data_IF_717856962719
#
_entry.id   IF_717856962719
#
_cell.length_a   1.000
_cell.length_b   1.000
_cell.length_c   1.000
_cell.angle_alpha   90.00
_cell.angle_beta   90.00
_cell.angle_gamma   90.00
#
_symmetry.space_group_name_H-M   'P 1'
#
loop_
_entity.id
_entity.type
_entity.pdbx_description
1 polymer ?
#
# COMPACT_ATOMS: atom_id res chain seq x y z
N UNK A 1 0.00 -28.77 1.20
CA UNK A 1 0.35 -29.11 2.81
C UNK A 1 -1.50 -28.64 3.29
N UNK A 2 -2.38 -29.31 3.87
CA UNK A 2 -3.34 -29.05 4.21
C UNK A 2 -3.13 -28.48 5.04
N UNK A 3 -3.26 -26.59 5.73
CA UNK A 3 -3.33 -26.35 6.79
C UNK A 3 -4.71 -26.29 7.57
N UNK A 4 -4.46 -26.18 8.65
CA UNK A 4 -5.64 -26.79 9.48
C UNK A 4 -6.41 -25.86 9.87
N UNK A 5 -7.81 -26.02 8.73
CA UNK A 5 -8.71 -24.73 9.00
C UNK A 5 -9.57 -24.47 10.46
N UNK A 6 -8.66 -24.91 11.34
CA UNK A 6 -8.87 -24.73 13.09
C UNK A 6 -8.63 -24.39 13.95
N UNK A 7 -7.62 -23.56 13.38
CA UNK A 7 -6.48 -22.20 14.13
C UNK A 7 -7.25 -21.15 14.19
N UNK A 8 -8.04 -20.86 15.36
CA UNK A 8 -8.61 -19.60 15.36
C UNK A 8 -7.84 -18.47 15.23
N UNK A 9 -7.83 -17.20 14.35
CA UNK A 9 -6.85 -16.49 14.07
C UNK A 9 -7.08 -15.59 15.07
N UNK A 10 -6.02 -15.08 16.42
CA UNK A 10 -5.80 -13.75 17.00
C UNK A 10 -5.85 -12.52 16.55
N UNK A 11 -6.43 -11.89 15.07
CA UNK A 11 -5.97 -11.32 14.64
C UNK A 11 -7.62 -11.17 13.46
N UNK A 12 -8.17 -10.23 13.70
CA UNK A 12 -9.31 -10.48 12.70
C UNK A 12 -9.33 -8.79 12.13
N UNK A 13 -9.64 -8.94 10.53
CA UNK A 13 -10.10 -7.73 9.06
C UNK A 13 -11.81 -7.61 9.24
N UNK A 14 -12.61 -7.35 9.74
CA UNK A 14 -14.20 -6.65 8.98
C UNK A 14 -13.64 -6.49 8.44
N UNK A 15 -14.67 -6.84 7.08
CA UNK A 15 -14.28 -6.08 5.77
C UNK A 15 -15.94 -5.97 5.11
N UNK A 16 -16.43 -4.48 4.99
CA UNK A 16 -17.07 -4.38 3.73
C UNK A 16 -16.60 -4.42 2.92
N UNK A 17 -17.35 -4.78 1.55
CA UNK A 17 -17.07 -5.22 0.21
C UNK A 17 -17.35 -3.77 -0.73
N UNK A 18 -18.43 -3.51 -0.32
CA UNK A 18 -19.01 -1.99 -1.18
C UNK A 18 -18.35 -1.18 -0.65
N UNK A 19 -17.54 -0.29 -1.60
CA UNK A 19 -16.83 1.09 -1.33
C UNK A 19 -15.43 0.32 -1.00
N UNK A 20 -15.00 -0.48 -0.89
CA UNK A 20 -13.71 -0.64 -0.28
C UNK A 20 -13.29 -2.16 -1.39
N UNK A 21 -13.63 -2.69 -1.70
CA UNK A 21 -13.13 -4.03 -2.47
C UNK A 21 -14.21 -3.65 -4.22
N UNK A 22 -15.23 -2.92 -3.84
CA UNK A 22 -16.29 -2.54 -5.30
C UNK A 22 -16.93 -1.52 -5.11
N UNK A 23 -16.25 -0.17 -5.72
CA UNK A 23 -16.53 0.93 -5.46
C UNK A 23 -17.77 0.69 -6.84
N UNK A 24 -18.43 2.25 -6.72
CA UNK A 24 -19.19 2.78 -7.40
C UNK A 24 -18.79 2.77 -9.31
N UNK A 25 -17.74 2.98 -9.23
CA UNK A 25 -16.40 3.17 -10.48
C UNK A 25 -16.33 1.64 -10.97
N UNK A 26 -15.85 0.64 -10.34
CA UNK A 26 -15.87 -0.59 -10.50
C UNK A 26 -16.65 -1.14 -10.94
N UNK A 27 -18.23 -0.95 -10.57
CA UNK A 27 -19.85 -1.48 -10.73
C UNK A 27 -20.10 -1.14 -12.57
N UNK A 28 -19.07 0.10 -13.13
CA UNK A 28 -19.52 0.43 -14.51
C UNK A 28 -18.14 0.38 -15.27
N UNK A 29 -17.30 -0.77 -14.48
CA UNK A 29 -16.13 -1.07 -15.65
C UNK A 29 -16.78 -2.35 -16.71
N UNK A 30 -16.19 -2.26 -17.37
CA UNK A 30 -16.69 -3.03 -19.27
C UNK A 30 -16.77 -4.27 -18.47
N UNK A 31 -15.69 -5.13 -17.45
CA UNK A 31 -15.78 -6.74 -17.01
C UNK A 31 -17.12 -6.38 -16.32
N UNK A 32 -17.74 -5.65 -15.52
CA UNK A 32 -18.78 -5.25 -14.37
C UNK A 32 -20.06 -5.20 -14.87
N UNK A 33 -19.96 -4.16 -16.40
CA UNK A 33 -21.76 -3.87 -17.51
C UNK A 33 -22.84 -5.02 -16.92
N UNK A 34 -22.52 -6.21 -17.54
CA UNK A 34 -23.44 -7.14 -16.98
C UNK A 34 -23.87 -7.24 -15.67
N UNK A 35 -23.34 -7.51 -15.35
CA UNK A 35 -23.77 -7.64 -13.74
C UNK A 35 -24.04 -6.20 -13.41
N UNK A 36 -24.16 -5.03 -13.74
CA UNK A 36 -24.68 -4.07 -13.08
C UNK A 36 -26.20 -4.02 -14.08
N UNK A 37 -26.03 -4.27 -15.14
CA UNK A 37 -27.62 -4.49 -15.89
C UNK A 37 -28.48 -5.71 -14.96
N UNK A 38 -28.17 -7.11 -14.58
CA UNK A 38 -28.70 -7.78 -13.73
C UNK A 38 -29.14 -7.11 -12.70
N UNK A 39 -28.27 -6.30 -11.69
CA UNK A 39 -28.88 -6.25 -10.41
C UNK A 39 -29.96 -4.34 -10.56
N UNK A 40 -29.43 -3.83 -11.57
CA UNK A 40 -30.16 -2.87 -12.19
C UNK A 40 -32.07 -3.31 -12.38
N UNK A 41 -31.71 -4.20 -13.05
CA UNK A 41 -33.37 -4.83 -13.64
C UNK A 41 -33.73 -5.84 -12.35
N UNK A 42 -33.16 -6.24 -11.43
CA UNK A 42 -33.52 -7.16 -10.22
C UNK A 42 -33.77 -6.14 -9.25
N UNK A 43 -33.16 -4.87 -9.13
CA UNK A 43 -33.07 -4.31 -7.66
C UNK A 43 -32.25 -5.35 -6.47
N UNK A 44 -32.50 -4.90 -5.42
CA UNK A 44 -32.14 -5.53 -4.18
C UNK A 44 -32.82 -6.86 -4.12
N UNK A 45 -33.42 -7.51 -4.89
CA UNK A 45 -34.00 -8.98 -4.78
C UNK A 45 -33.26 -9.95 -4.62
N UNK A 46 -33.39 -10.83 -3.38
CA UNK A 46 -31.95 -11.75 -2.96
C UNK A 46 -31.31 -12.70 -4.59
N UNK A 47 -32.54 -12.77 -5.25
CA UNK A 47 -32.02 -13.89 -6.43
C UNK A 47 -31.38 -13.06 -7.45
N UNK A 48 -31.50 -11.48 -7.92
CA UNK A 48 -31.01 -10.93 -8.93
C UNK A 48 -29.53 -10.09 -8.48
N UNK A 49 -29.02 -9.82 -7.06
CA UNK A 49 -28.16 -9.48 -6.49
C UNK A 49 -27.23 -10.61 -6.30
N UNK A 50 -27.18 -11.93 -5.72
CA UNK A 50 -26.88 -13.26 -6.10
C UNK A 50 -26.38 -13.30 -7.33
N UNK A 51 -27.05 -13.15 -8.42
CA UNK A 51 -26.43 -13.64 -9.79
C UNK A 51 -25.77 -12.37 -10.26
N UNK A 52 -25.69 -11.34 -10.37
CA UNK A 52 -24.67 -10.08 -10.57
C UNK A 52 -23.23 -10.21 -9.48
N UNK A 53 -23.56 -10.54 -8.72
CA UNK A 53 -22.14 -11.08 -7.68
C UNK A 53 -21.36 -12.23 -8.54
N UNK A 54 -22.43 -12.70 -8.89
CA UNK A 54 -21.38 -14.32 -9.47
C UNK A 54 -20.98 -13.77 -10.85
N UNK A 55 -20.99 -12.30 -11.09
CA UNK A 55 -20.79 -11.64 -12.89
C UNK A 55 -19.33 -10.72 -12.36
N UNK A 56 -19.26 -9.98 -10.99
CA UNK A 56 -18.23 -9.20 -10.22
C UNK A 56 -16.76 -9.63 -10.75
N UNK A 57 -16.67 -8.79 -11.20
CA UNK A 57 -14.89 -8.71 -11.24
C UNK A 57 -14.77 -7.72 -9.89
N UNK A 58 -13.55 -8.10 -8.99
CA UNK A 58 -12.41 -7.35 -8.51
C UNK A 58 -11.53 -6.65 -8.57
N UNK A 59 -11.27 -5.39 -8.54
CA UNK A 59 -10.12 -5.16 -9.05
C UNK A 59 -8.86 -5.93 -8.29
N UNK A 60 -7.95 -6.32 -8.92
CA UNK A 60 -6.93 -7.24 -8.55
C UNK A 60 -6.32 -6.11 -7.57
N UNK A 61 -6.02 -5.17 -7.86
CA UNK A 61 -5.03 -4.20 -7.23
C UNK A 61 -5.56 -4.50 -5.55
N UNK A 62 -6.57 -4.30 -5.05
CA UNK A 62 -7.25 -4.39 -3.75
C UNK A 62 -7.34 -5.53 -3.04
N UNK A 63 -7.30 -6.37 -3.95
CA UNK A 63 -7.29 -7.98 -3.74
C UNK A 63 -5.69 -8.27 -2.77
N UNK A 64 -5.08 -7.63 -3.78
CA UNK A 64 -3.73 -7.69 -3.66
C UNK A 64 -3.31 -7.09 -2.21
N UNK A 65 -3.68 -5.84 -1.82
CA UNK A 65 -3.93 -4.89 -0.53
C UNK A 65 -4.30 -6.23 0.57
N UNK A 66 -5.40 -6.12 -0.18
CA UNK A 66 -6.07 -7.58 1.05
C UNK A 66 -5.37 -8.78 1.71
N UNK A 67 -4.66 -9.45 0.06
CA UNK A 67 -3.96 -10.36 0.71
C UNK A 67 -3.34 -10.36 1.43
N UNK A 68 -2.08 -9.32 0.75
CA UNK A 68 -0.85 -8.40 1.66
C UNK A 68 -1.12 -8.32 2.79
N UNK A 69 -2.38 -7.52 3.40
CA UNK A 69 -2.40 -7.30 5.08
C UNK A 69 -2.52 -8.44 5.84
N UNK A 70 -3.41 -9.38 4.86
CA UNK A 70 -3.59 -10.92 5.78
C UNK A 70 -2.41 -11.36 6.17
N UNK A 71 -1.18 -11.42 4.88
CA UNK A 71 -0.35 -12.41 5.14
C UNK A 71 0.37 -11.74 6.25
N UNK A 72 0.48 -10.38 6.05
CA UNK A 72 1.83 -9.61 6.99
C UNK A 72 1.25 -8.68 8.46
N UNK A 73 0.00 -9.65 8.81
CA UNK A 73 -0.41 -9.39 9.88
C UNK A 73 -0.91 -10.75 10.39
N UNK A 74 -0.91 -11.84 9.71
CA UNK A 74 -1.74 -13.39 10.09
C UNK A 74 -3.47 -12.90 10.64
N UNK A 75 -3.88 -11.70 9.95
CA UNK A 75 -5.32 -11.67 10.63
C UNK A 75 -6.25 -12.36 9.59
N UNK A 76 -7.00 -13.27 9.97
CA UNK A 76 -8.67 -13.65 9.12
C UNK A 76 -9.68 -12.36 8.84
N UNK A 77 -10.30 -12.63 7.66
CA UNK A 77 -11.44 -12.02 6.88
C UNK A 77 -12.57 -12.65 7.69
N UNK A 78 -13.54 -11.26 8.20
CA UNK A 78 -14.87 -11.38 8.60
C UNK A 78 -15.33 -10.45 7.56
N UNK A 79 -16.60 -11.15 7.00
CA UNK A 79 -17.40 -10.22 6.77
C UNK A 79 -18.24 -9.30 7.17
N UNK A 80 -18.67 -7.97 6.88
CA UNK A 80 -19.33 -6.73 7.16
C UNK A 80 -20.35 -6.41 6.36
N UNK A 81 -21.02 -6.85 5.87
CA UNK A 81 -22.02 -6.39 3.93
C UNK A 81 -23.37 -6.47 4.47
N UNK A 82 -23.93 -5.33 4.12
CA UNK A 82 -25.00 -5.21 4.24
C UNK A 82 -25.56 -6.37 3.12
N UNK A 83 -25.12 -7.28 2.07
CA UNK A 83 -25.46 -8.16 1.51
C UNK A 83 -25.57 -9.36 2.12
N UNK A 84 -25.01 -9.46 2.96
CA UNK A 84 -25.14 -10.57 3.86
C UNK A 84 -26.47 -11.14 4.21
N UNK A 85 -27.13 -10.56 4.83
CA UNK A 85 -29.04 -10.84 4.71
C UNK A 85 -29.53 -11.51 3.59
N UNK A 86 -29.30 -10.63 2.21
CA UNK A 86 -29.83 -10.92 1.09
C UNK A 86 -29.27 -12.16 0.56
N UNK A 87 -27.85 -12.24 0.13
CA UNK A 87 -27.25 -13.16 -0.80
C UNK A 87 -26.50 -14.50 0.18
N UNK A 88 -26.45 -14.04 1.29
CA UNK A 88 -25.21 -15.48 2.59
C UNK A 88 -24.21 -14.97 2.29
N UNK A 89 -23.47 -15.73 3.49
CA UNK A 89 -22.10 -15.46 3.38
C UNK A 89 -21.47 -15.97 2.36
N UNK A 90 -21.88 -17.31 1.88
CA UNK A 90 -21.57 -18.24 1.15
C UNK A 90 -21.09 -17.43 -0.55
N UNK A 91 -22.08 -17.07 -0.92
CA UNK A 91 -22.41 -16.55 -1.87
C UNK A 91 -21.11 -14.89 -2.29
N UNK A 92 -20.97 -14.49 -0.86
CA UNK A 92 -19.64 -13.18 -0.93
C UNK A 92 -18.28 -14.33 -0.79
N UNK A 93 -18.31 -15.52 0.14
CA UNK A 93 -17.04 -15.72 -0.07
C UNK A 93 -16.62 -16.08 -0.86
N UNK A 94 -17.84 -17.19 -1.96
CA UNK A 94 -17.38 -17.37 -3.36
C UNK A 94 -17.07 -16.09 -4.14
N UNK A 95 -17.60 -14.83 -4.32
CA UNK A 95 -16.99 -13.82 -4.82
C UNK A 95 -15.77 -13.30 -4.26
N UNK A 96 -15.48 -13.33 -3.38
CA UNK A 96 -13.74 -13.21 -2.38
C UNK A 96 -12.97 -14.33 -3.12
N UNK A 97 -13.19 -15.18 -3.27
CA UNK A 97 -12.24 -16.62 -3.67
C UNK A 97 -12.10 -16.97 -4.93
N UNK A 98 -13.01 -16.48 -6.42
CA UNK A 98 -13.23 -16.47 -7.20
C UNK A 98 -12.11 -15.26 -7.60
N UNK A 99 -12.43 -14.20 -7.04
CA UNK A 99 -11.26 -12.88 -7.67
C UNK A 99 -9.88 -12.99 -6.65
N UNK A 100 -9.36 -14.20 -6.13
CA UNK A 100 -8.24 -14.51 -5.91
C UNK A 100 -7.85 -13.99 -4.29
N UNK A 101 -9.02 -13.41 -3.72
CA UNK A 101 -8.55 -13.85 -2.22
C UNK A 101 -8.39 -15.18 -1.58
N UNK A 102 -7.39 -15.51 -0.93
CA UNK A 102 -6.97 -17.24 -0.12
C UNK A 102 -8.39 -18.12 0.51
N UNK A 103 -8.66 -18.74 0.14
CA UNK A 103 -10.09 -19.35 1.26
C UNK A 103 -9.10 -19.55 2.96
N UNK A 104 -8.03 -19.35 3.13
CA UNK A 104 -7.90 -19.65 4.29
C UNK A 104 -7.83 -18.63 5.36
N UNK A 105 -7.59 -17.40 4.69
CA UNK A 105 -7.73 -16.01 4.90
C UNK A 105 -9.08 -15.78 5.25
N UNK A 106 -9.90 -16.20 5.13
CA UNK A 106 -11.35 -16.54 5.63
C UNK A 106 -12.04 -16.64 7.39
N UNK A 107 -12.45 -16.19 7.71
CA UNK A 107 -12.39 -17.03 9.39
C UNK A 107 -13.65 -17.95 9.31
N UNK A 108 -13.33 -19.28 10.09
CA UNK A 108 -14.70 -20.00 10.65
C UNK A 108 -15.91 -19.75 10.35
N UNK A 109 -16.29 -18.64 11.64
CA UNK A 109 -17.55 -18.03 11.54
C UNK A 109 -17.27 -16.70 10.80
N UNK A 110 -17.32 -16.20 9.40
CA UNK A 110 -17.06 -15.60 8.10
C UNK A 110 -17.88 -14.00 8.03
N UNK A 111 -18.96 -14.35 8.98
CA UNK A 111 -20.26 -13.19 8.86
C UNK A 111 -20.32 -12.37 10.25
N UNK A 112 -20.72 -11.16 10.00
CA UNK A 112 -21.40 -10.26 11.14
C UNK A 112 -22.42 -10.43 10.77
N UNK A 113 -23.78 -10.72 10.99
CA UNK A 113 -25.18 -10.47 10.49
C UNK A 113 -25.52 -8.55 10.85
N UNK A 114 -25.39 -7.93 9.82
CA UNK A 114 -25.59 -6.69 9.53
C UNK A 114 -27.37 -6.80 9.80
N UNK A 115 -28.19 -5.80 10.03
CA UNK A 115 -29.45 -5.39 9.82
C UNK A 115 -29.68 -4.14 8.90
N UNK A 116 -28.76 -3.27 9.37
CA UNK A 116 -28.87 -1.88 9.18
C UNK A 116 -27.62 -0.78 9.19
N UNK A 117 -27.40 -0.27 8.37
CA UNK A 117 -26.21 0.72 8.54
C UNK A 117 -25.70 0.67 10.22
N UNK A 118 -26.24 1.19 10.62
CA UNK A 118 -26.28 2.01 11.74
C UNK A 118 -25.81 0.63 12.64
N UNK A 119 -26.23 -0.53 12.11
CA UNK A 119 -26.39 -1.80 13.18
C UNK A 119 -24.68 -2.71 13.04
N UNK A 120 -23.80 -2.19 11.73
CA UNK A 120 -22.56 -2.26 11.91
C UNK A 120 -21.75 -2.83 12.94
N UNK A 121 -21.76 -1.72 13.79
CA UNK A 121 -20.99 -2.01 14.78
C UNK A 121 -21.37 -3.06 16.20
N UNK A 122 -22.67 -2.91 16.39
CA UNK A 122 -23.62 -3.94 16.86
C UNK A 122 -23.56 -5.06 16.60
N UNK A 123 -23.04 -5.89 15.20
CA UNK A 123 -22.92 -6.60 14.83
C UNK A 123 -21.41 -7.06 14.67
N UNK A 124 -20.61 -6.30 14.75
CA UNK A 124 -18.98 -6.63 15.14
C UNK A 124 -18.93 -6.27 16.24
N UNK A 125 -19.41 -6.27 17.50
CA UNK A 125 -19.43 -6.04 18.98
C UNK A 125 -19.79 -7.94 19.52
N UNK A 126 -21.26 -8.00 18.70
CA UNK A 126 -22.06 -9.21 18.75
C UNK A 126 -20.90 -10.53 18.57
N UNK A 127 -20.64 -10.15 17.67
CA UNK A 127 -19.31 -10.94 17.16
C UNK A 127 -18.10 -11.30 17.96
N UNK A 128 -17.59 -10.41 18.20
CA UNK A 128 -16.37 -10.51 19.31
C UNK A 128 -16.82 -10.73 20.48
N UNK A 129 -17.68 -10.77 21.05
CA UNK A 129 -18.15 -11.12 21.81
C UNK A 129 -18.42 -12.92 21.66
N UNK A 130 -18.69 -13.54 21.15
CA UNK A 130 -18.53 -14.83 21.00
C UNK A 130 -17.30 -15.88 20.17
N UNK A 131 -16.06 -14.59 19.79
CA UNK A 131 -14.61 -15.54 19.65
C UNK A 131 -13.53 -14.07 20.58
N UNK A 132 -13.66 -14.54 21.89
CA UNK A 132 -13.02 -13.95 22.52
C UNK A 132 -11.77 -14.44 22.69
N UNK A 133 -11.08 -14.98 21.53
CA UNK A 133 -10.00 -15.49 21.10
C UNK A 133 -9.14 -14.38 20.27
N UNK A 134 -10.40 -13.36 19.81
CA UNK A 134 -9.66 -12.15 19.33
C UNK A 134 -8.79 -11.04 19.96
N UNK A 135 -8.15 -10.94 19.72
CA UNK A 135 -7.49 -9.64 20.32
C UNK A 135 -7.02 -8.61 19.53
N UNK A 136 -7.01 -8.37 18.35
CA UNK A 136 -6.31 -7.15 17.84
C UNK A 136 -7.91 -7.07 16.43
N UNK A 137 -8.14 -6.34 16.18
CA UNK A 137 -8.81 -6.27 14.76
C UNK A 137 -9.29 -5.24 14.30
N UNK A 138 -9.60 -4.68 12.97
CA UNK A 138 -10.09 -3.49 12.52
C UNK A 138 -10.92 -3.89 11.41
N UNK A 139 -11.64 -2.68 11.43
CA UNK A 139 -12.69 -2.26 10.25
C UNK A 139 -12.56 -1.87 9.05
N UNK A 140 -12.04 -1.91 7.60
CA UNK A 140 -12.25 -1.87 6.47
C UNK A 140 -13.69 -1.37 6.25
N UNK A 141 -14.43 -0.29 6.36
CA UNK A 141 -15.36 0.09 5.77
C UNK A 141 -15.31 1.63 5.55
N UNK A 142 -16.05 2.13 4.51
CA UNK A 142 -16.06 3.37 4.00
C UNK A 142 -16.41 4.23 4.84
N UNK A 143 -17.56 3.60 5.68
CA UNK A 143 -18.32 4.61 6.97
C UNK A 143 -17.95 4.23 8.11
N UNK A 144 -16.28 3.78 8.29
CA UNK A 144 -16.29 3.15 9.77
C UNK A 144 -15.91 4.12 11.01
N UNK A 145 -15.48 5.58 10.12
CA UNK A 145 -15.70 6.53 11.00
C UNK A 145 -16.72 6.93 11.56
N UNK A 146 -17.52 7.27 11.04
CA UNK A 146 -19.13 7.56 11.48
C UNK A 146 -19.93 6.28 12.56
N UNK A 147 -19.17 5.10 12.11
CA UNK A 147 -20.09 4.19 13.14
C UNK A 147 -19.35 4.19 14.09
N UNK A 148 -18.36 5.03 15.15
CA UNK A 148 -18.15 5.20 16.16
C UNK A 148 -16.89 3.69 16.46
N UNK A 149 -16.22 3.35 16.04
CA UNK A 149 -15.15 2.85 16.64
C UNK A 149 -14.14 3.03 16.87
N UNK A 150 -13.44 2.80 17.61
CA UNK A 150 -12.45 3.11 18.77
C UNK A 150 -10.62 3.29 17.92
N UNK A 151 -11.23 2.13 16.66
CA UNK A 151 -10.02 2.62 15.42
C UNK A 151 -10.07 1.84 14.27
N UNK A 152 -11.19 3.17 13.73
CA UNK A 152 -11.38 2.48 12.43
C UNK A 152 -10.53 3.31 11.11
N UNK A 153 -9.78 1.97 10.31
CA UNK A 153 -9.28 2.68 9.28
C UNK A 153 -10.33 2.52 7.67
N UNK A 154 -10.74 4.01 7.73
CA UNK A 154 -11.40 4.51 6.80
C UNK A 154 -11.16 4.49 5.87
N UNK A 155 -12.12 3.85 4.98
CA UNK A 155 -11.43 3.94 2.98
C UNK A 155 -12.15 4.90 2.12
N UNK A 156 -11.31 5.44 1.68
CA UNK A 156 -12.26 6.83 0.47
C UNK A 156 -13.01 5.80 -0.49
N UNK A 157 -14.48 6.67 -0.44
CA UNK A 157 -15.78 5.79 -1.27
C UNK A 157 -15.28 5.31 -2.36
N UNK A 158 -14.89 6.37 -3.38
CA UNK A 158 -14.79 6.54 -4.76
C UNK A 158 -13.36 5.59 -4.56
N UNK A 159 -12.05 5.45 -4.05
CA UNK A 159 -10.56 5.00 -4.58
C UNK A 159 -10.68 3.56 -3.80
N UNK A 160 -11.44 3.19 -3.10
CA UNK A 160 -11.38 2.14 -2.06
C UNK A 160 -10.16 1.79 -1.44
N UNK A 161 -10.36 0.15 -1.25
CA UNK A 161 -9.12 0.24 -0.34
C UNK A 161 -7.72 0.37 -1.38
N UNK A 162 -6.58 1.21 -0.62
CA UNK A 162 -5.59 1.51 -1.12
C UNK A 162 -4.67 1.25 -0.34
N UNK A 163 -3.29 1.92 -0.78
CA UNK A 163 -1.95 1.38 0.05
C UNK A 163 -1.85 1.81 1.13
N UNK A 164 -2.23 3.07 1.21
CA UNK A 164 -2.09 3.85 2.73
C UNK A 164 -3.29 3.21 3.79
N UNK A 165 -4.17 3.39 3.51
CA UNK A 165 -5.27 2.56 4.06
C UNK A 165 -4.61 1.04 4.77
N UNK A 166 -4.02 0.20 3.71
CA UNK A 166 -3.29 -1.29 3.55
C UNK A 166 -2.35 -0.87 5.27
N UNK A 167 -1.57 0.16 4.78
CA UNK A 167 -0.32 0.24 6.00
C UNK A 167 -0.84 0.69 7.44
N UNK A 168 -1.70 1.61 7.09
CA UNK A 168 -2.07 1.74 8.66
C UNK A 168 -3.08 0.76 8.96
N UNK A 169 -4.07 -0.39 8.46
CA UNK A 169 -4.16 -1.60 9.18
C UNK A 169 -3.19 -2.83 9.66
N UNK A 170 -1.94 -2.35 8.72
CA UNK A 170 -0.52 -3.28 9.11
C UNK A 170 0.03 -2.64 10.60
N UNK A 171 -0.33 -1.84 10.37
CA UNK A 171 0.17 -0.87 11.61
C UNK A 171 -0.65 -0.84 13.07
N UNK A 172 -1.84 -1.03 12.59
CA UNK A 172 -2.74 -0.90 14.07
C UNK A 172 -2.96 -2.65 14.30
N UNK A 173 -2.66 -3.45 13.27
CA UNK A 173 -2.64 -5.02 13.99
C UNK A 173 -1.37 -5.56 13.91
N UNK A 174 -0.32 -4.99 13.67
CA UNK A 174 1.21 -5.26 14.32
C UNK A 174 1.32 -4.33 15.72
N UNK A 175 2.06 -5.91 16.87
CA UNK A 175 2.44 -5.52 18.25
C UNK A 175 3.18 -4.33 18.18
N UNK A 176 3.25 -3.17 18.33
CA UNK A 176 3.88 -2.23 18.38
C UNK A 176 4.94 -2.36 18.70
N UNK A 177 6.63 -1.80 17.92
CA UNK A 177 7.55 -2.71 18.03
C UNK A 177 7.70 -2.23 19.18
N UNK A 178 8.97 -3.53 20.05
CA UNK A 178 9.18 -3.06 21.30
C UNK A 178 10.13 -1.69 21.44
N UNK A 179 9.80 -1.40 22.37
CA UNK A 179 10.93 0.23 22.47
C UNK A 179 12.18 0.30 22.39
N UNK A 180 12.72 -1.08 22.70
CA UNK A 180 13.96 -1.49 22.61
C UNK A 180 14.25 -0.94 21.03
N UNK A 181 14.34 -0.95 20.14
CA UNK A 181 14.16 -0.63 18.65
C UNK A 181 13.73 0.87 18.30
N UNK A 182 13.22 1.66 19.19
CA UNK A 182 13.50 3.13 19.24
C UNK A 182 14.95 3.43 20.20
N UNK A 183 15.95 2.76 20.43
CA UNK A 183 16.88 3.17 21.63
C UNK A 183 18.30 2.72 21.16
N UNK A 184 18.29 2.20 19.44
CA UNK A 184 19.41 1.37 18.99
C UNK A 184 20.23 3.12 18.07
N UNK A 185 21.00 4.24 18.65
CA UNK A 185 21.28 4.63 18.12
C UNK A 185 20.57 5.94 17.87
N UNK A 186 20.24 7.53 19.21
CA UNK A 186 20.02 8.22 18.51
C UNK A 186 20.82 9.56 17.61
N UNK A 187 22.15 9.21 17.59
CA UNK A 187 22.71 9.89 17.11
C UNK A 187 22.96 9.68 15.42
N UNK A 188 22.94 8.35 15.09
CA UNK A 188 23.29 8.31 14.12
C UNK A 188 22.04 8.28 12.37
N UNK A 189 22.74 9.16 11.91
CA UNK A 189 21.80 9.57 10.84
C UNK A 189 22.12 8.90 9.57
N UNK A 190 20.75 8.19 9.41
CA UNK A 190 20.73 7.15 8.05
C UNK A 190 20.08 7.69 7.43
N UNK A 191 20.48 7.52 5.77
CA UNK A 191 20.30 8.30 4.44
C UNK A 191 19.88 7.68 3.23
N UNK A 192 18.87 7.97 2.52
CA UNK A 192 18.29 7.07 1.73
C UNK A 192 18.61 8.13 0.75
N UNK A 193 19.23 7.40 -0.49
CA UNK A 193 19.98 8.45 -1.45
C UNK A 193 18.72 7.72 -2.82
N UNK A 194 18.08 8.81 -3.35
CA UNK A 194 16.85 8.38 -4.06
C UNK A 194 16.93 8.73 -5.73
N UNK A 195 16.44 8.43 -6.37
CA UNK A 195 16.31 8.22 -7.56
C UNK A 195 15.04 8.07 -7.93
N UNK A 196 14.20 8.75 -8.63
CA UNK A 196 13.34 8.56 -9.02
C UNK A 196 12.56 7.36 -10.54
N UNK A 197 12.95 7.60 -11.66
CA UNK A 197 12.84 6.81 -12.62
C UNK A 197 13.38 5.51 -12.33
N UNK A 198 12.37 4.54 -12.82
CA UNK A 198 12.77 3.16 -12.32
C UNK A 198 12.47 2.51 -10.89
N UNK A 199 12.47 3.87 -9.72
CA UNK A 199 12.26 3.38 -8.27
C UNK A 199 10.78 3.49 -7.90
N UNK A 200 10.57 4.52 -8.16
CA UNK A 200 9.27 5.18 -7.58
C UNK A 200 8.15 5.43 -8.65
N UNK A 201 8.87 5.73 -9.75
CA UNK A 201 8.28 6.09 -11.42
C UNK A 201 8.98 4.32 -12.46
N UNK A 202 8.38 2.89 -12.15
CA UNK A 202 9.10 2.22 -12.55
C UNK A 202 8.25 2.13 -14.48
N UNK A 203 9.34 1.37 -15.37
CA UNK A 203 9.32 1.88 -16.20
C UNK A 203 7.69 1.07 -16.90
N UNK A 204 7.14 0.28 -15.99
CA UNK A 204 5.42 -0.18 -16.22
C UNK A 204 4.74 0.81 -16.25
N UNK A 205 4.96 2.18 -15.38
CA UNK A 205 4.14 2.94 -15.16
C UNK A 205 4.01 3.99 -16.41
N UNK A 206 5.30 4.08 -17.12
CA UNK A 206 5.28 4.21 -18.31
C UNK A 206 4.49 3.73 -19.65
N UNK A 207 4.01 2.83 -19.52
CA UNK A 207 3.83 1.37 -20.72
C UNK A 207 1.99 2.38 -20.40
N UNK A 208 1.53 2.52 -19.61
CA UNK A 208 0.22 2.89 -19.33
C UNK A 208 0.17 3.98 -20.48
N UNK A 209 -1.21 3.79 -21.30
CA UNK A 209 -1.83 4.97 -22.21
C UNK A 209 -1.56 6.32 -21.15
N UNK A 210 -2.22 6.66 -20.12
CA UNK A 210 -2.58 8.17 -19.59
C UNK A 210 -1.15 8.21 -19.78
N UNK A 211 -0.31 7.78 -19.07
CA UNK A 211 1.23 8.06 -19.09
C UNK A 211 2.25 8.14 -20.25
N UNK A 212 1.85 7.45 -21.13
CA UNK A 212 2.14 8.14 -22.91
C UNK A 212 1.51 9.52 -23.28
N UNK A 213 0.30 9.53 -23.08
CA UNK A 213 -0.28 10.95 -23.24
C UNK A 213 -0.13 12.08 -22.40
N UNK A 214 0.34 11.61 -20.92
CA UNK A 214 1.37 12.62 -20.45
C UNK A 214 2.74 13.00 -20.66
N UNK A 215 3.38 12.30 -21.25
CA UNK A 215 4.87 12.37 -21.48
C UNK A 215 4.46 13.29 -23.08
N UNK A 216 3.54 12.96 -23.75
CA UNK A 216 3.60 13.61 -25.19
C UNK A 216 3.13 15.14 -25.09
N UNK A 217 2.46 15.39 -23.67
CA UNK A 217 2.33 16.51 -23.46
C UNK A 217 3.03 17.48 -22.71
N UNK A 218 4.16 16.72 -21.98
CA UNK A 218 4.83 16.85 -21.55
C UNK A 218 6.33 17.59 -22.51
N UNK A 219 6.54 16.53 -23.41
CA UNK A 219 7.16 16.86 -24.29
C UNK A 219 7.29 18.31 -24.93
N UNK A 220 6.26 18.60 -25.35
CA UNK A 220 6.23 20.15 -26.16
C UNK A 220 5.40 21.28 -24.87
N UNK A 221 5.57 21.23 -23.52
CA UNK A 221 4.79 22.12 -22.38
C UNK A 221 5.54 23.11 -22.39
N UNK A 222 5.63 23.85 -23.00
CA UNK A 222 6.44 25.10 -22.36
C UNK A 222 5.87 25.80 -20.20
N UNK A 223 5.02 25.84 -20.36
CA UNK A 223 4.82 26.37 -18.89
C UNK A 223 4.45 25.77 -18.10
N UNK A 224 5.61 26.00 -16.63
CA UNK A 224 5.83 25.18 -15.82
C UNK A 224 4.76 24.76 -14.59
N UNK A 225 3.72 25.79 -14.70
CA UNK A 225 2.19 25.17 -13.93
C UNK A 225 1.30 23.98 -14.57
N UNK A 226 1.04 24.40 -15.92
CA UNK A 226 1.17 23.06 -16.36
C UNK A 226 1.85 21.58 -16.61
N UNK A 227 3.11 22.04 -16.89
CA UNK A 227 3.87 20.58 -16.59
C UNK A 227 3.56 20.02 -15.08
N UNK A 228 3.55 21.07 -14.10
CA UNK A 228 3.49 20.57 -12.75
C UNK A 228 1.96 20.52 -12.36
N UNK A 229 1.15 20.51 -13.03
CA UNK A 229 -0.08 20.10 -13.12
C UNK A 229 0.08 18.27 -13.50
N UNK A 230 0.90 18.31 -15.21
CA UNK A 230 0.87 16.97 -15.57
C UNK A 230 1.34 15.77 -14.49
N UNK A 231 2.75 16.21 -14.51
CA UNK A 231 3.12 15.49 -13.13
C UNK A 231 2.00 15.18 -11.95
N UNK A 232 1.34 16.40 -11.26
CA UNK A 232 0.76 15.42 -10.22
C UNK A 232 -0.15 14.61 -10.62
N UNK A 233 -0.92 14.91 -11.61
CA UNK A 233 -2.23 14.38 -12.18
C UNK A 233 -2.31 13.32 -13.18
N UNK A 234 -1.37 13.23 -13.87
CA UNK A 234 -1.60 12.42 -14.99
C UNK A 234 -0.38 11.58 -14.73
N UNK A 235 1.26 11.46 -14.10
CA UNK A 235 1.93 10.69 -14.19
C UNK A 235 1.57 9.78 -12.44
N UNK A 236 1.82 8.57 -12.84
CA UNK A 236 1.33 7.51 -12.09
C UNK A 236 2.53 6.82 -11.30
N UNK A 237 3.07 7.40 -10.17
CA UNK A 237 3.64 6.92 -9.41
C UNK A 237 3.51 5.40 -8.42
N UNK A 238 4.39 4.77 -8.86
CA UNK A 238 4.05 3.21 -7.89
C UNK A 238 3.85 3.43 -6.40
N UNK A 239 2.43 3.51 -6.35
CA UNK A 239 2.24 3.34 -4.94
C UNK A 239 2.83 2.49 -4.09
N UNK A 240 3.26 1.25 -4.20
CA UNK A 240 3.66 0.61 -3.56
C UNK A 240 5.10 0.82 -3.21
N UNK A 241 5.93 1.01 -4.37
CA UNK A 241 6.96 1.88 -4.12
C UNK A 241 7.15 2.99 -2.90
N UNK A 242 7.01 4.10 -3.42
CA UNK A 242 6.05 4.80 -2.49
C UNK A 242 6.04 4.41 -0.59
N UNK A 243 5.04 3.46 -0.84
CA UNK A 243 4.54 3.04 0.73
C UNK A 243 6.36 2.45 1.16
N UNK A 244 7.11 1.44 0.62
CA UNK A 244 8.08 1.11 1.00
C UNK A 244 9.32 2.00 0.99
N UNK A 245 8.94 2.84 0.54
CA UNK A 245 9.86 4.32 0.48
C UNK A 245 9.97 4.77 2.01
N UNK A 246 8.91 5.47 2.26
CA UNK A 246 8.33 5.75 3.52
C UNK A 246 8.15 4.85 5.00
N UNK A 247 7.92 3.55 4.19
CA UNK A 247 8.54 2.40 5.44
C UNK A 247 9.87 1.93 5.91
N UNK A 248 10.84 2.39 5.09
CA UNK A 248 12.10 2.30 5.12
C UNK A 248 12.67 3.36 5.73
N UNK A 249 12.37 4.53 5.30
CA UNK A 249 12.69 6.05 6.19
C UNK A 249 12.14 5.66 7.71
N UNK A 250 10.77 5.29 7.52
CA UNK A 250 10.01 5.46 9.32
C UNK A 250 11.10 4.31 10.16
N UNK A 251 10.93 2.97 9.68
CA UNK A 251 12.01 1.89 10.28
C UNK A 251 13.47 2.00 10.53
N UNK A 252 13.87 2.88 9.73
CA UNK A 252 15.39 2.89 9.55
C UNK A 252 15.62 4.33 10.27
N UNK A 253 14.76 5.16 10.64
CA UNK A 253 15.33 6.62 10.91
C UNK A 253 15.78 7.13 9.74
N UNK A 254 15.89 6.69 8.60
CA UNK A 254 16.45 7.75 7.55
C UNK A 254 15.67 8.66 6.63
N UNK A 255 16.33 9.74 6.46
CA UNK A 255 16.31 10.65 5.45
C UNK A 255 16.27 10.44 4.15
N UNK A 256 15.89 11.30 3.29
CA UNK A 256 15.64 11.26 2.02
C UNK A 256 16.66 12.11 1.49
N UNK A 257 17.66 11.96 0.55
CA UNK A 257 18.31 13.03 -0.34
C UNK A 257 18.46 12.48 -1.95
N UNK A 258 18.12 13.62 -2.54
CA UNK A 258 17.69 12.95 -4.37
C UNK A 258 19.23 12.93 -4.81
N UNK A 259 19.04 12.26 -5.61
CA UNK A 259 20.43 12.05 -6.63
C UNK A 259 19.64 11.47 -8.00
N UNK A 260 19.10 12.43 -8.57
CA UNK A 260 17.67 11.67 -9.80
C UNK A 260 18.64 13.16 -10.86
N UNK A 261 18.53 12.49 -11.90
CA UNK A 261 18.64 13.10 -13.18
C UNK A 261 17.43 14.33 -13.54
N UNK A 262 16.50 14.61 -12.79
CA UNK A 262 15.11 15.14 -13.01
C UNK A 262 15.82 16.41 -12.77
N UNK A 263 16.99 16.97 -11.95
CA UNK A 263 17.42 17.93 -11.45
C UNK A 263 18.13 19.08 -12.73
N UNK A 264 18.20 18.05 -13.94
CA UNK A 264 18.35 18.71 -15.07
C UNK A 264 17.49 19.40 -16.02
N UNK A 265 16.07 18.86 -15.40
CA UNK A 265 14.73 19.88 -15.96
C UNK A 265 13.76 20.51 -14.76
N UNK A 266 13.88 20.11 -13.90
CA UNK A 266 13.64 20.75 -12.87
C UNK A 266 13.92 20.98 -11.50
N UNK A 267 13.89 21.99 -10.54
CA UNK A 267 14.00 22.49 -9.34
C UNK A 267 14.22 21.24 -8.23
N UNK A 268 15.10 21.25 -7.76
CA UNK A 268 14.80 20.49 -6.63
C UNK A 268 13.75 20.49 -5.69
N UNK A 269 13.29 21.63 -5.22
CA UNK A 269 12.06 22.24 -4.87
C UNK A 269 10.38 21.91 -4.74
N UNK A 270 10.88 21.74 -6.28
CA UNK A 270 9.77 21.07 -7.69
C UNK A 270 9.35 19.56 -7.48
N UNK A 271 10.59 18.94 -7.92
CA UNK A 271 10.47 17.22 -7.27
C UNK A 271 9.75 16.96 -6.46
N UNK A 272 10.62 17.49 -4.70
CA UNK A 272 10.17 17.42 -3.48
C UNK A 272 8.71 17.33 -3.62
N UNK A 273 7.93 18.53 -3.83
CA UNK A 273 6.62 18.32 -4.18
C UNK A 273 6.01 17.92 -4.72
N UNK A 274 6.27 17.56 -5.79
CA UNK A 274 5.77 16.06 -6.89
C UNK A 274 5.67 14.92 -5.74
N UNK A 275 6.73 15.00 -5.40
CA UNK A 275 7.06 13.57 -4.66
C UNK A 275 5.99 13.35 -3.67
N UNK A 276 5.96 14.55 -2.81
CA UNK A 276 5.12 14.76 -1.36
C UNK A 276 3.70 14.68 -1.45
N UNK A 277 3.39 15.22 -3.07
CA UNK A 277 1.91 15.45 -3.24
C UNK A 277 1.34 13.62 -3.77
N UNK A 278 2.55 13.00 -4.51
CA UNK A 278 2.30 11.42 -4.80
C UNK A 278 2.42 10.99 -3.04
N UNK A 279 2.54 11.34 -1.81
CA UNK A 279 2.53 10.56 -0.64
C UNK A 279 3.79 10.19 -0.09
N UNK A 280 5.04 10.44 -0.52
CA UNK A 280 5.92 10.27 0.02
C UNK A 280 5.98 11.77 1.28
N UNK A 281 6.03 11.17 2.57
CA UNK A 281 6.29 11.93 3.63
C UNK A 281 7.11 13.15 4.13
N UNK A 282 6.56 14.18 4.02
CA UNK A 282 7.47 15.20 4.57
C UNK A 282 8.60 14.99 5.66
N UNK A 283 7.73 14.61 6.41
CA UNK A 283 9.46 14.13 7.51
C UNK A 283 10.15 13.38 7.01
N UNK A 284 10.39 12.77 6.36
CA UNK A 284 11.46 11.73 5.64
C UNK A 284 12.31 12.88 4.76
N UNK A 285 12.12 13.89 4.39
CA UNK A 285 13.03 14.67 3.83
C UNK A 285 14.45 15.21 4.95
N UNK A 286 15.56 14.64 4.66
CA UNK A 286 16.68 15.58 4.80
C UNK A 286 16.95 17.21 4.74
N UNK A 287 17.16 18.35 5.77
CA UNK A 287 17.36 19.52 5.34
C UNK A 287 18.50 20.06 4.47
N UNK A 288 19.12 19.40 3.77
CA UNK A 288 20.00 19.58 2.86
C UNK A 288 19.61 18.02 1.85
N UNK A 289 17.96 18.46 1.37
CA UNK A 289 17.79 17.22 0.85
C UNK A 289 18.43 16.55 -1.08
N UNK A 290 18.91 17.93 -1.24
CA UNK A 290 19.75 17.76 -2.53
C UNK A 290 20.92 17.33 -3.02
N UNK A 291 21.54 16.27 -3.80
CA UNK A 291 22.97 16.32 -4.43
C UNK A 291 23.13 17.73 -4.97
N UNK A 292 24.37 17.83 -4.89
CA UNK A 292 25.00 19.03 -6.10
C UNK A 292 25.31 18.51 -7.14
N UNK A 293 24.70 18.72 -8.36
CA UNK A 293 26.04 18.34 -9.49
C UNK A 293 27.12 18.38 -10.40
N UNK A 294 28.32 17.39 -10.10
CA UNK A 294 29.72 18.29 -9.73
C UNK A 294 30.30 17.57 -11.52
N UNK A 295 29.51 17.21 -11.81
CA UNK A 295 29.74 16.88 -13.44
C UNK A 295 30.89 15.58 -13.09
N UNK A 296 30.93 14.68 -12.29
CA UNK A 296 31.21 13.41 -12.29
C UNK A 296 30.25 11.86 -12.83
N UNK A 297 28.70 12.44 -12.33
CA UNK A 297 27.88 11.18 -12.18
C UNK A 297 27.74 11.00 -11.03
N UNK A 298 26.41 10.48 -10.58
CA UNK A 298 25.36 10.52 -9.43
C UNK A 298 26.91 10.15 -8.07
N UNK A 299 27.45 9.29 -8.53
CA UNK A 299 28.21 8.67 -7.64
C UNK A 299 29.70 9.65 -6.98
N UNK A 300 30.11 10.69 -7.69
CA UNK A 300 30.49 12.16 -7.35
C UNK A 300 29.82 12.75 -6.79
N UNK A 301 28.14 12.66 -7.17
CA UNK A 301 27.93 14.05 -6.56
C UNK A 301 27.28 13.45 -5.02
N UNK A 302 27.32 12.00 -4.73
CA UNK A 302 26.76 11.56 -3.01
C UNK A 302 27.76 11.29 -2.58
N UNK A 303 28.93 11.23 -2.82
CA UNK A 303 30.54 11.50 -2.15
C UNK A 303 30.58 13.06 -1.88
N UNK A 304 30.75 13.95 -2.63
CA UNK A 304 30.69 15.41 -2.27
C UNK A 304 29.45 15.53 -1.23
N UNK A 305 28.21 14.75 -1.34
CA UNK A 305 27.29 15.54 -0.52
C UNK A 305 27.70 14.94 1.13
N UNK A 306 28.09 13.20 0.59
CA UNK A 306 28.85 13.07 1.96
C UNK A 306 29.99 13.53 3.05
N UNK A 307 30.63 14.32 2.04
CA UNK A 307 31.96 14.77 2.22
C UNK A 307 31.91 16.49 3.52
N UNK A 308 30.21 16.66 3.26
CA UNK A 308 29.61 17.79 3.57
C UNK A 308 28.89 17.28 5.29
N UNK A 309 28.50 15.91 5.26
CA UNK A 309 27.49 15.34 6.19
C UNK A 309 28.19 14.71 6.86
N UNK A 310 29.21 14.22 7.86
CA UNK A 310 30.11 13.46 8.65
C UNK A 310 28.86 12.79 9.63
N UNK A 311 28.28 13.61 9.69
CA UNK A 311 27.15 12.77 10.75
C UNK A 311 26.52 11.41 10.43
N UNK A 312 26.61 11.73 9.15
CA UNK A 312 25.77 9.83 8.67
C UNK A 312 26.80 9.00 8.50
N UNK A 313 26.12 8.00 9.43
CA UNK A 313 27.12 6.74 9.55
C UNK A 313 26.42 5.44 8.71
N UNK A 314 25.56 5.85 8.34
CA UNK A 314 24.65 4.38 7.75
C UNK A 314 24.14 5.36 5.88
N UNK A 315 24.30 4.68 5.25
CA UNK A 315 23.09 4.98 3.87
C UNK A 315 23.09 3.77 2.98
N UNK A 316 22.28 4.20 1.85
CA UNK A 316 21.88 3.55 0.41
C UNK A 316 21.73 4.43 -0.58
N UNK A 317 21.78 3.39 -1.47
CA UNK A 317 21.40 4.09 -2.76
C UNK A 317 20.47 3.42 -3.47
N UNK A 318 19.21 3.88 -3.88
CA UNK A 318 18.00 3.44 -4.51
C UNK A 318 17.97 3.70 -5.73
N UNK A 319 18.20 2.94 -6.69
CA UNK A 319 18.51 3.68 -8.05
C UNK A 319 18.35 2.33 -8.95
N UNK A 320 17.72 2.86 -9.91
CA UNK A 320 17.67 1.25 -11.12
C UNK A 320 18.84 1.12 -12.31
N UNK A 321 19.77 2.07 -12.11
CA UNK A 321 20.97 2.22 -13.36
C UNK A 321 21.87 1.77 -12.20
N UNK A 322 21.98 0.66 -11.87
CA UNK A 322 22.96 0.03 -10.74
C UNK A 322 24.37 -0.35 -11.31
N UNK A 323 25.15 0.03 -10.85
CA UNK A 323 26.82 -0.82 -10.98
C UNK A 323 27.68 0.19 -10.94
N UNK A 324 27.31 2.21 -11.52
CA UNK A 324 28.35 3.08 -11.26
C UNK A 324 28.60 3.51 -9.94
N UNK A 325 27.27 2.68 -8.58
CA UNK A 325 27.44 3.68 -7.32
C UNK A 325 28.16 2.92 -6.25
N UNK A 326 28.57 1.53 -6.53
CA UNK A 326 29.50 0.83 -5.42
C UNK A 326 28.72 0.20 -3.90
N UNK A 327 29.12 0.16 -3.33
CA UNK A 327 28.68 -0.74 -1.77
C UNK A 327 27.40 -0.97 -1.59
N UNK A 328 27.12 0.26 -1.87
CA UNK A 328 25.73 0.29 -1.10
C UNK A 328 23.99 0.49 -2.06
N UNK A 329 24.63 0.29 -3.42
CA UNK A 329 23.42 0.17 -4.59
C UNK A 329 22.93 -1.10 -4.21
N UNK A 330 21.21 -0.67 -4.31
CA UNK A 330 20.33 -1.38 -4.23
C UNK A 330 20.44 -2.65 -5.29
N UNK A 331 20.64 -2.00 -6.87
CA UNK A 331 20.38 -2.67 -7.86
C UNK A 331 18.83 -3.10 -8.03
N UNK A 332 17.94 -1.76 -7.94
CA UNK A 332 16.78 -1.61 -8.48
C UNK A 332 16.25 -2.49 -9.87
N UNK A 333 15.20 -3.36 -9.93
CA UNK A 333 14.62 -3.73 -11.28
C UNK A 333 13.92 -2.49 -12.18
N UNK A 334 14.22 -1.44 -13.19
CA UNK A 334 13.84 -0.51 -13.54
C UNK A 334 12.53 -1.02 -13.64
N UNK A 335 11.70 -2.26 -14.18
CA UNK A 335 10.47 -2.42 -14.82
C UNK A 335 9.58 -2.56 -13.40
N UNK A 336 10.16 -3.16 -12.17
CA UNK A 336 9.55 -3.34 -11.04
C UNK A 336 9.45 -2.54 -10.30
N UNK A 337 10.54 -1.52 -9.69
CA UNK A 337 10.69 -0.23 -8.58
C UNK A 337 11.28 -1.08 -7.22
N UNK A 338 10.89 -0.16 -6.43
CA UNK A 338 11.53 -0.69 -5.26
C UNK A 338 10.41 -1.71 -4.76
N UNK A 339 10.96 -3.07 -5.26
CA UNK A 339 10.53 -4.31 -4.06
C UNK A 339 10.62 -4.38 -3.28
N UNK A 340 9.84 -5.30 -2.28
CA UNK A 340 9.86 -6.06 -1.08
C UNK A 340 11.24 -6.33 -1.22
N UNK A 341 12.40 -7.07 -1.62
CA UNK A 341 13.07 -7.74 -1.27
C UNK A 341 14.24 -6.30 -1.12
N UNK A 342 14.00 -5.62 -2.10
CA UNK A 342 15.09 -4.24 -2.43
C UNK A 342 14.82 -3.81 -1.00
N UNK A 343 13.95 -3.56 -0.32
CA UNK A 343 13.07 -2.99 0.90
C UNK A 343 14.01 -3.55 1.94
N UNK A 344 13.95 -5.06 2.04
CA UNK A 344 14.80 -5.43 3.14
C UNK A 344 16.15 -5.63 2.89
N UNK A 345 16.95 -5.64 1.74
CA UNK A 345 18.15 -5.25 1.83
C UNK A 345 18.32 -3.81 1.81
N UNK A 346 17.86 -2.52 1.79
CA UNK A 346 17.96 -1.50 2.21
C UNK A 346 17.82 -1.23 4.13
N UNK A 347 16.91 -2.09 4.36
CA UNK A 347 17.12 -2.21 5.83
C UNK A 347 18.07 -2.31 6.38
N UNK A 348 18.76 -3.58 5.90
CA UNK A 348 20.20 -4.85 6.22
C UNK A 348 21.17 -3.70 6.50
N UNK A 349 21.23 -2.83 5.42
CA UNK A 349 22.14 -1.79 4.95
C UNK A 349 22.11 -0.54 5.87
N UNK A 350 20.88 -0.18 5.97
CA UNK A 350 20.91 0.25 7.25
C UNK A 350 20.90 0.12 8.66
N UNK A 351 21.23 -0.87 9.19
CA UNK A 351 21.61 -1.26 10.34
C UNK A 351 20.38 -1.86 11.08
N UNK A 352 19.08 -1.98 10.05
CA UNK A 352 17.72 -2.15 11.19
C UNK A 352 17.25 -3.50 9.94
N UNK A 353 17.53 -4.67 9.73
CA UNK A 353 17.49 -5.79 9.39
C UNK A 353 16.16 -6.27 9.50
N UNK A 354 15.76 -6.53 8.73
CA UNK A 354 14.13 -7.61 8.50
C UNK A 354 14.04 -8.94 9.15
N UNK A 355 13.36 -9.30 10.87
CA UNK A 355 13.92 -10.59 11.20
C UNK A 355 13.19 -11.74 10.19
N UNK A 356 13.72 -12.54 10.27
CA UNK A 356 13.69 -13.67 9.65
C UNK A 356 12.04 -14.55 10.13
N UNK A 357 11.94 -13.54 11.38
CA UNK A 357 9.88 -13.94 11.94
C UNK A 357 9.66 -12.81 11.72
N UNK A 358 9.75 -11.98 11.21
CA UNK A 358 9.02 -11.02 9.98
C UNK A 358 8.50 -11.04 9.10
N UNK A 359 9.77 -11.59 7.91
CA UNK A 359 9.87 -12.11 6.67
C UNK A 359 8.91 -13.40 6.55
N UNK A 360 7.97 -14.01 8.07
CA UNK A 360 6.86 -15.12 7.52
C UNK A 360 5.80 -14.11 8.01
N UNK A 361 5.50 -13.23 8.85
CA UNK A 361 4.42 -12.00 8.93
C UNK A 361 4.84 -11.16 7.76
N UNK A 362 5.16 -11.08 7.09
CA UNK A 362 5.15 -10.03 5.66
C UNK A 362 5.28 -10.58 4.36
N UNK A 363 5.25 -12.17 4.76
CA UNK A 363 4.81 -13.05 3.29
C UNK A 363 3.55 -13.92 3.94
N UNK A 364 3.06 -14.18 5.21
CA UNK A 364 2.15 -15.02 4.98
C UNK A 364 2.30 -16.46 5.33
N UNK A 365 3.53 -16.74 5.71
CA UNK A 365 3.32 -18.13 6.07
C UNK A 365 3.50 -18.61 7.13
N UNK A 366 2.47 -19.58 7.91
CA UNK A 366 3.20 -19.95 9.56
C UNK A 366 4.88 -20.56 9.59
N UNK A 367 5.46 -20.57 10.33
CA UNK A 367 6.27 -21.94 10.28
C UNK A 367 5.85 -23.33 10.38
#
# INVERSE_FOLDING_TARGET
MSRDRNSTAAKVVFLEIDCVLLTPIDWRAPGNLHACDVFDASGEESFGLARALRMVVLRHFRIRLLNELCSDTGAAVVLLSRWLPVVGSEVLSDLLTRNSVYDWYLHRDVACTVTDPESKRAAVEGWLSRHREVREWIVLDADAAELGFEDPVPVHPRLGFTITEQLDAVHRLRPRLPERYKSRHPDASAIVFLDIDGVLLPTACWSLKSAIDAWQRLRWCTDESERELIYTNDVQFSAVAIALMNQLCTRCRAQIVLVTSWRWHHSQEYIRRILSSHGVAEEHWHADYACVDTGGGKRADVDEWLSRHAEVTAWVVVDDQSGELGFADLGIDGEQGLTISSYRRACELLGAPVGADEHHAFLGFPR
#
